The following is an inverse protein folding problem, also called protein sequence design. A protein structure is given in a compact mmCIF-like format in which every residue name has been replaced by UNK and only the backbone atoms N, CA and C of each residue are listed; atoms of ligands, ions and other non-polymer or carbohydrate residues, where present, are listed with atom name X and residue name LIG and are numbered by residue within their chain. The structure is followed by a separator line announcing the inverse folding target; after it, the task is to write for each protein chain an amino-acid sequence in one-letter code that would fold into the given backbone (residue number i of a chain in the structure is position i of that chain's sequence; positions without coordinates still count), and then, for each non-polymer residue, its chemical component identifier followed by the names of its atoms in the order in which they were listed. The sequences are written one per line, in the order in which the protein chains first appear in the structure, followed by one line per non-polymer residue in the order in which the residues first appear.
data_IF_624165737222
#
_entry.id   IF_624165737222
#
_cell.length_a   1.000
_cell.length_b   1.000
_cell.length_c   1.000
_cell.angle_alpha   90.00
_cell.angle_beta   90.00
_cell.angle_gamma   90.00
#
_symmetry.space_group_name_H-M   'P 1'
#
loop_
_entity.id
_entity.type
_entity.pdbx_description
1 polymer ?
#
# COMPACT_ATOMS: atom_id res chain seq x y z
N UNK A 1 -46.72 33.10 -61.08
CA UNK A 1 -47.24 32.65 -60.39
C UNK A 1 -46.59 31.78 -59.00
N UNK A 2 -47.61 30.58 -58.87
CA UNK A 2 -46.88 29.91 -57.53
C UNK A 2 -45.83 28.46 -57.36
N UNK A 3 -45.35 28.82 -58.15
CA UNK A 3 -44.11 27.52 -58.20
C UNK A 3 -43.01 28.23 -57.14
N UNK A 4 -42.39 29.63 -56.83
CA UNK A 4 -41.94 30.14 -55.55
C UNK A 4 -42.22 29.47 -54.73
N UNK A 5 -43.46 29.63 -54.16
CA UNK A 5 -44.35 29.47 -52.84
C UNK A 5 -44.18 28.30 -52.56
N UNK A 6 -43.93 27.45 -53.72
CA UNK A 6 -44.26 25.46 -53.08
C UNK A 6 -43.17 25.08 -52.59
N UNK A 7 -42.17 26.01 -52.27
CA UNK A 7 -40.65 25.75 -51.80
C UNK A 7 -40.61 24.44 -50.98
N UNK A 8 -40.06 23.97 -50.29
CA UNK A 8 -39.85 22.29 -49.63
C UNK A 8 -39.60 22.57 -47.84
N UNK A 9 -40.74 21.52 -47.53
CA UNK A 9 -40.45 21.59 -46.25
C UNK A 9 -39.31 20.53 -45.53
N UNK A 10 -38.92 20.87 -44.37
CA UNK A 10 -37.58 20.59 -43.86
C UNK A 10 -38.32 20.06 -42.44
N UNK A 11 -38.03 18.70 -41.82
CA UNK A 11 -38.71 18.41 -40.65
C UNK A 11 -37.48 17.49 -39.69
N UNK A 12 -36.87 18.40 -38.31
CA UNK A 12 -36.38 17.38 -37.34
C UNK A 12 -36.84 16.51 -37.12
N UNK A 13 -36.33 15.86 -35.90
CA UNK A 13 -36.89 14.57 -34.56
C UNK A 13 -37.57 15.61 -33.87
N UNK A 14 -37.84 16.38 -33.73
CA UNK A 14 -38.90 17.15 -32.86
C UNK A 14 -40.38 17.48 -33.51
N UNK A 15 -39.55 16.79 -34.49
CA UNK A 15 -41.66 16.85 -35.55
C UNK A 15 -42.02 18.62 -35.98
N UNK A 16 -41.31 19.32 -36.07
CA UNK A 16 -41.42 20.94 -36.15
C UNK A 16 -41.17 20.50 -37.51
N UNK A 17 -42.09 21.43 -38.31
CA UNK A 17 -41.88 21.49 -39.70
C UNK A 17 -40.99 23.10 -40.20
N UNK A 18 -40.33 22.95 -41.05
CA UNK A 18 -39.71 24.46 -41.29
C UNK A 18 -39.58 24.80 -43.25
N UNK A 19 -40.97 25.35 -43.63
CA UNK A 19 -41.29 25.58 -45.06
C UNK A 19 -40.30 26.58 -45.14
N UNK A 20 -39.65 26.90 -46.59
CA UNK A 20 -38.78 27.80 -47.41
C UNK A 20 -39.23 27.58 -48.66
N UNK A 21 -39.68 28.70 -48.94
CA UNK A 21 -39.62 29.19 -50.52
C UNK A 21 -38.31 29.46 -51.43
N UNK A 22 -38.67 29.13 -52.42
CA UNK A 22 -37.46 28.73 -53.70
C UNK A 22 -36.66 30.18 -53.53
N UNK A 23 -35.11 29.99 -53.01
CA UNK A 23 -34.07 30.82 -52.67
C UNK A 23 -34.20 31.70 -51.30
N UNK A 24 -35.02 31.29 -50.81
CA UNK A 24 -34.75 31.21 -48.87
C UNK A 24 -33.78 29.99 -48.68
N UNK A 25 -33.18 31.12 -47.61
CA UNK A 25 -32.25 30.25 -46.75
C UNK A 25 -32.81 29.01 -45.53
N UNK A 26 -32.42 28.20 -45.85
CA UNK A 26 -32.34 26.98 -44.17
C UNK A 26 -30.82 27.42 -43.77
N UNK A 27 -30.69 27.91 -42.38
CA UNK A 27 -29.96 27.41 -41.49
C UNK A 27 -29.62 26.18 -40.69
N UNK A 28 -28.58 25.05 -40.92
CA UNK A 28 -28.49 24.30 -40.12
C UNK A 28 -27.27 24.71 -39.31
N UNK A 29 -27.53 24.60 -38.13
CA UNK A 29 -26.54 25.34 -37.12
C UNK A 29 -26.30 24.05 -35.99
N UNK A 30 -24.99 24.07 -35.40
CA UNK A 30 -24.54 23.11 -34.42
C UNK A 30 -23.93 23.89 -33.35
N UNK A 31 -24.54 25.19 -33.04
CA UNK A 31 -23.82 25.86 -31.74
C UNK A 31 -22.61 26.27 -31.59
N UNK A 32 -21.59 25.55 -32.59
CA UNK A 32 -20.65 26.43 -32.53
C UNK A 32 -20.11 26.92 -33.66
N UNK A 33 -19.36 28.18 -33.92
CA UNK A 33 -19.11 28.66 -35.10
C UNK A 33 -17.14 29.14 -35.58
N UNK A 34 -16.36 28.48 -34.47
CA UNK A 34 -14.94 28.67 -34.44
C UNK A 34 -14.65 27.20 -34.90
N UNK A 35 -14.15 27.45 -36.14
CA UNK A 35 -13.90 25.87 -37.28
C UNK A 35 -12.19 25.57 -36.30
N UNK A 36 -11.59 25.93 -35.68
CA UNK A 36 -10.46 25.78 -35.01
C UNK A 36 -11.09 24.63 -33.73
N UNK A 37 -12.18 24.72 -33.36
CA UNK A 37 -12.61 24.26 -32.26
C UNK A 37 -13.85 23.25 -33.03
N UNK A 38 -13.95 22.44 -34.23
CA UNK A 38 -14.11 21.75 -35.01
C UNK A 38 -13.34 20.47 -35.25
N UNK A 39 -14.28 19.59 -34.59
CA UNK A 39 -13.24 17.85 -35.67
C UNK A 39 -14.06 17.60 -36.69
N UNK A 40 -13.21 17.28 -37.43
CA UNK A 40 -13.51 16.36 -38.67
C UNK A 40 -13.34 14.95 -38.40
N UNK A 41 -14.49 14.18 -39.41
CA UNK A 41 -14.72 12.68 -39.60
C UNK A 41 -15.25 12.19 -38.70
N UNK A 42 -16.36 13.17 -37.59
CA UNK A 42 -16.73 12.47 -36.34
C UNK A 42 -17.96 12.54 -36.49
N UNK A 43 -18.64 12.86 -37.75
CA UNK A 43 -20.02 13.07 -37.99
C UNK A 43 -20.38 12.71 -39.16
N UNK A 44 -21.38 11.85 -39.49
CA UNK A 44 -21.73 11.06 -40.65
C UNK A 44 -23.19 11.29 -41.52
N UNK A 45 -23.53 11.84 -42.78
CA UNK A 45 -24.70 11.91 -42.97
C UNK A 45 -24.66 11.09 -44.15
N UNK A 46 -26.16 9.84 -43.43
CA UNK A 46 -26.36 8.75 -44.75
C UNK A 46 -27.77 8.86 -44.58
N UNK A 47 -28.14 8.69 -46.04
CA UNK A 47 -29.14 8.61 -46.90
C UNK A 47 -30.07 7.35 -46.92
N UNK A 48 -31.12 7.22 -46.20
CA UNK A 48 -31.92 5.83 -45.39
C UNK A 48 -33.14 6.42 -45.83
N UNK A 49 -33.73 5.48 -45.91
CA UNK A 49 -35.44 5.22 -46.05
C UNK A 49 -36.13 6.39 -46.61
N UNK A 50 -35.50 7.79 -47.04
CA UNK A 50 -35.92 8.88 -47.85
C UNK A 50 -35.90 10.03 -46.83
N UNK A 51 -34.54 9.56 -46.19
CA UNK A 51 -34.36 10.76 -44.59
C UNK A 51 -32.60 10.84 -45.24
N UNK A 52 -32.25 11.91 -44.54
CA UNK A 52 -30.96 12.57 -44.24
C UNK A 52 -30.06 11.71 -42.78
N UNK A 53 -30.21 10.89 -42.43
CA UNK A 53 -29.99 10.62 -41.16
C UNK A 53 -27.92 10.95 -40.77
N UNK A 54 -28.73 12.20 -39.42
CA UNK A 54 -27.02 12.57 -38.97
C UNK A 54 -26.74 11.78 -38.10
N UNK A 55 -25.48 10.85 -37.84
CA UNK A 55 -24.98 9.90 -37.17
C UNK A 55 -23.56 10.06 -36.71
N UNK A 56 -23.28 9.96 -34.85
CA UNK A 56 -22.10 10.19 -34.95
C UNK A 56 -21.53 9.21 -35.34
N UNK A 57 -19.91 8.89 -35.04
CA UNK A 57 -18.87 8.20 -35.78
C UNK A 57 -19.03 7.46 -34.02
N UNK A 58 -18.63 5.84 -33.85
CA UNK A 58 -18.78 4.95 -33.51
C UNK A 58 -17.46 5.17 -33.01
N UNK A 59 -16.12 5.42 -33.59
CA UNK A 59 -14.97 6.18 -32.75
C UNK A 59 -14.58 7.57 -33.19
N UNK A 60 -14.35 8.31 -32.40
CA UNK A 60 -14.14 9.47 -32.10
C UNK A 60 -12.95 10.06 -32.39
N UNK A 61 -12.73 10.80 -33.10
CA UNK A 61 -10.82 10.99 -33.20
C UNK A 61 -10.86 12.07 -33.06
N UNK A 62 -9.59 13.06 -32.92
CA UNK A 62 -9.05 14.09 -33.01
C UNK A 62 -9.95 15.25 -31.74
N UNK A 63 -10.37 14.58 -30.94
CA UNK A 63 -10.84 15.72 -29.66
C UNK A 63 -9.35 15.81 -28.79
N UNK A 64 -9.72 17.01 -28.63
CA UNK A 64 -9.04 17.37 -27.74
C UNK A 64 -9.06 17.62 -26.09
N UNK A 65 -10.76 17.06 -25.97
CA UNK A 65 -11.36 16.53 -24.41
C UNK A 65 -12.82 16.32 -24.32
N UNK A 66 -12.77 15.31 -24.01
CA UNK A 66 -14.19 15.04 -23.40
C UNK A 66 -15.00 15.31 -22.45
N UNK A 67 -15.30 16.11 -22.31
CA UNK A 67 -15.70 16.70 -20.38
C UNK A 67 -17.39 16.59 -20.30
N UNK A 68 -17.69 15.95 -19.04
CA UNK A 68 -18.96 15.52 -18.46
C UNK A 68 -19.17 15.98 -17.11
N UNK A 69 -19.73 17.11 -16.61
CA UNK A 69 -20.19 17.62 -15.58
C UNK A 69 -18.90 18.12 -15.27
N UNK A 70 -18.27 18.09 -13.88
CA UNK A 70 -16.52 18.28 -13.56
C UNK A 70 -15.42 16.65 -13.57
N UNK A 71 -15.74 16.02 -14.84
CA UNK A 71 -14.91 15.15 -15.30
C UNK A 71 -14.46 15.80 -16.91
N UNK A 72 -13.14 15.00 -16.81
CA UNK A 72 -12.47 15.62 -17.94
C UNK A 72 -11.33 14.74 -18.51
N UNK A 73 -11.28 14.32 -19.46
CA UNK A 73 -10.38 13.40 -20.20
C UNK A 73 -9.57 14.19 -21.61
N UNK A 74 -8.61 13.88 -21.11
CA UNK A 74 -7.82 15.07 -22.56
C UNK A 74 -5.96 14.66 -22.76
N UNK A 75 -5.40 14.92 -22.67
CA UNK A 75 -4.28 13.96 -23.39
C UNK A 75 -3.20 14.34 -21.76
N UNK A 76 -3.73 15.13 -20.98
CA UNK A 76 -2.56 14.98 -19.40
C UNK A 76 -3.59 13.81 -18.97
N UNK A 77 -4.31 13.29 -19.20
CA UNK A 77 -5.35 12.08 -18.49
C UNK A 77 -6.49 12.57 -17.53
N UNK A 78 -7.03 11.52 -16.83
CA UNK A 78 -8.36 11.68 -16.06
C UNK A 78 -8.16 12.90 -15.26
N UNK A 79 -9.01 13.60 -15.33
CA UNK A 79 -9.24 14.71 -13.78
C UNK A 79 -11.00 14.83 -13.55
N UNK A 80 -10.95 14.76 -11.87
CA UNK A 80 -12.49 14.88 -11.70
C UNK A 80 -12.01 15.88 -10.74
N UNK A 81 -13.13 17.22 -10.52
CA UNK A 81 -13.14 17.81 -9.50
C UNK A 81 -11.59 18.87 -9.68
N UNK A 82 -11.11 19.12 -10.57
CA UNK A 82 -9.88 19.73 -10.55
C UNK A 82 -8.97 19.00 -9.84
N UNK A 83 -8.99 17.34 -10.04
CA UNK A 83 -7.77 16.54 -9.26
C UNK A 83 -7.51 15.42 -9.99
N UNK A 84 -6.66 15.34 -10.24
CA UNK A 84 -5.71 14.40 -11.55
C UNK A 84 -5.41 13.45 -10.88
N UNK A 85 -6.61 12.38 -11.40
CA UNK A 85 -6.31 11.00 -10.78
C UNK A 85 -5.13 9.67 -11.94
N UNK A 86 -5.66 10.18 -13.00
CA UNK A 86 -4.79 9.11 -14.63
C UNK A 86 -3.87 10.31 -15.10
N UNK A 87 -2.34 10.14 -15.05
CA UNK A 87 -1.79 10.44 -16.30
C UNK A 87 -0.28 9.57 -16.82
N UNK A 88 -0.06 10.24 -17.49
CA UNK A 88 1.04 9.61 -18.17
C UNK A 88 2.25 8.88 -17.25
N UNK A 89 2.25 9.45 -15.98
CA UNK A 89 3.43 8.97 -14.84
C UNK A 89 2.41 8.10 -14.02
N UNK A 90 1.29 7.52 -14.36
CA UNK A 90 0.70 6.31 -13.33
C UNK A 90 -0.78 6.93 -12.54
N UNK A 91 -1.17 6.47 -11.64
CA UNK A 91 -2.47 6.81 -10.69
C UNK A 91 -2.01 7.57 -9.29
N UNK A 92 -2.94 8.50 -9.39
CA UNK A 92 -2.77 9.28 -8.01
C UNK A 92 -4.24 9.27 -7.18
N UNK A 93 -3.99 8.67 -6.13
CA UNK A 93 -5.28 8.33 -5.24
C UNK A 93 -5.70 10.17 -4.59
N UNK A 94 -4.91 10.84 -5.08
CA UNK A 94 -5.19 12.31 -4.33
C UNK A 94 -5.48 12.33 -2.90
N UNK A 95 -5.00 11.14 -1.63
CA UNK A 95 -5.18 11.39 -0.54
C UNK A 95 -6.26 10.85 -0.23
N UNK A 96 -7.12 9.80 -1.27
CA UNK A 96 -8.34 9.07 -0.57
C UNK A 96 -7.41 7.62 -0.66
N UNK A 97 -8.32 6.91 -0.19
CA UNK A 97 -8.15 4.70 -0.18
C UNK A 97 -8.19 4.20 -1.36
N UNK A 98 -7.71 3.50 -1.79
CA UNK A 98 -7.71 2.64 -2.60
C UNK A 98 -8.48 1.65 -1.93
N UNK A 99 -9.48 0.82 -2.92
CA UNK A 99 -10.18 0.08 -2.17
C UNK A 99 -10.31 -1.39 -2.83
N UNK A 100 -10.76 -2.41 -2.38
CA UNK A 100 -10.73 -3.23 -3.14
C UNK A 100 -9.43 -4.14 -3.97
N UNK A 101 -8.58 -3.73 -3.22
CA UNK A 101 -7.48 -4.02 -3.49
C UNK A 101 -7.13 -5.73 -3.35
N UNK A 102 -6.83 -6.43 -4.68
CA UNK A 102 -6.61 -8.42 -4.06
C UNK A 102 -4.98 -8.06 -3.55
N UNK A 103 -4.80 -9.20 -3.27
CA UNK A 103 -3.57 -9.22 -2.26
C UNK A 103 -2.43 -9.65 -3.65
N UNK A 104 -1.51 -8.97 -3.91
CA UNK A 104 -0.27 -9.02 -5.24
C UNK A 104 0.38 -10.30 -4.77
N UNK A 105 0.63 -11.19 -5.92
CA UNK A 105 1.07 -12.41 -6.21
C UNK A 105 2.49 -12.27 -6.80
N UNK A 106 2.70 -10.93 -8.20
CA UNK A 106 3.78 -11.07 -8.43
C UNK A 106 4.44 -9.38 -8.10
N UNK A 107 6.07 -9.28 -8.32
CA UNK A 107 6.91 -8.18 -7.58
C UNK A 107 6.37 -7.19 -8.17
N UNK A 108 5.80 -6.78 -8.87
CA UNK A 108 5.36 -5.71 -9.40
C UNK A 108 3.74 -5.22 -8.82
N UNK A 109 3.03 -6.43 -8.04
CA UNK A 109 1.89 -5.88 -7.55
C UNK A 109 2.05 -4.99 -6.65
N UNK A 110 0.74 -4.34 -5.89
CA UNK A 110 0.28 -3.41 -5.34
C UNK A 110 0.07 -4.53 -4.17
N UNK A 111 0.05 -4.10 -2.75
CA UNK A 111 -0.02 -4.70 -1.53
C UNK A 111 -1.22 -4.28 -0.69
N UNK A 112 -1.56 -5.23 -0.10
CA UNK A 112 -3.07 -4.66 0.90
C UNK A 112 -2.54 -5.16 2.37
N UNK A 113 -3.52 -3.95 2.74
CA UNK A 113 -3.40 -4.01 4.35
C UNK A 113 -3.34 -5.13 5.05
N UNK A 114 -4.09 -6.39 4.12
CA UNK A 114 -3.84 -7.78 4.42
C UNK A 114 -2.96 -8.56 5.13
N UNK A 115 -1.92 -8.29 3.73
CA UNK A 115 -0.54 -8.77 3.01
C UNK A 115 0.46 -8.41 4.30
N UNK A 116 0.19 -6.76 4.59
CA UNK A 116 1.36 -6.04 5.69
C UNK A 116 0.90 -6.36 7.11
N UNK A 117 -0.48 -6.79 7.54
CA UNK A 117 -0.53 -7.22 8.77
C UNK A 117 0.16 -9.03 8.83
N UNK A 118 0.05 -9.62 8.21
CA UNK A 118 0.29 -10.97 7.83
C UNK A 118 1.91 -10.65 8.30
N UNK A 119 2.59 -10.28 7.06
CA UNK A 119 4.03 -9.90 7.63
C UNK A 119 4.52 -9.85 8.85
N UNK A 120 3.62 -8.68 9.58
CA UNK A 120 3.77 -7.82 10.71
C UNK A 120 3.69 -9.10 11.75
N UNK A 121 2.54 -9.69 11.74
CA UNK A 121 2.45 -11.01 12.76
C UNK A 121 3.94 -12.18 12.90
N UNK A 122 3.82 -12.55 11.66
CA UNK A 122 5.20 -13.27 11.28
C UNK A 122 6.29 -12.95 11.66
N UNK A 123 6.66 -11.58 11.75
CA UNK A 123 7.49 -10.92 12.05
C UNK A 123 7.91 -10.22 13.82
N UNK A 124 7.08 -10.81 14.50
CA UNK A 124 6.68 -11.16 16.08
C UNK A 124 7.61 -12.07 16.44
N UNK A 125 9.24 -11.92 16.49
CA UNK A 125 10.01 -12.72 17.34
C UNK A 125 10.27 -12.65 18.51
N UNK A 126 9.77 -13.71 19.24
CA UNK A 126 9.67 -13.65 21.06
C UNK A 126 10.91 -14.42 21.12
N UNK A 127 11.90 -13.85 22.05
CA UNK A 127 13.36 -14.15 22.97
C UNK A 127 13.01 -14.33 24.07
N UNK A 128 12.72 -15.73 24.49
CA UNK A 128 13.15 -16.02 25.82
C UNK A 128 14.38 -16.22 27.04
N UNK A 129 14.31 -15.75 27.99
CA UNK A 129 14.98 -16.68 29.01
C UNK A 129 15.41 -17.66 29.34
N UNK A 130 16.11 -18.27 29.52
CA UNK A 130 16.15 -19.64 30.30
C UNK A 130 16.41 -20.08 31.91
N UNK A 131 16.83 -20.34 32.15
CA UNK A 131 17.23 -20.59 33.97
C UNK A 131 18.49 -20.18 34.13
N UNK A 132 19.78 -19.59 33.43
CA UNK A 132 20.73 -19.47 33.39
C UNK A 132 21.23 -17.70 32.60
N UNK A 133 20.06 -17.46 31.95
CA UNK A 133 19.98 -16.29 30.65
C UNK A 133 19.07 -15.73 31.34
N UNK A 134 19.48 -14.43 31.48
CA UNK A 134 18.28 -13.42 31.55
C UNK A 134 18.46 -12.55 29.71
N UNK A 135 17.47 -11.97 29.39
CA UNK A 135 16.97 -11.25 28.12
C UNK A 135 16.09 -9.77 28.68
N UNK A 136 16.88 -9.02 28.39
CA UNK A 136 16.09 -7.70 28.32
C UNK A 136 15.77 -7.06 26.97
N UNK A 137 14.64 -6.82 26.95
CA UNK A 137 13.97 -6.00 25.97
C UNK A 137 14.18 -4.50 25.94
N UNK A 138 14.91 -3.79 24.78
CA UNK A 138 14.82 -1.90 24.39
C UNK A 138 13.48 -2.15 23.38
N UNK A 139 12.66 -1.25 23.39
CA UNK A 139 12.09 -0.71 22.11
C UNK A 139 12.76 0.59 21.64
N UNK A 140 13.08 0.95 20.55
CA UNK A 140 13.74 2.09 20.21
C UNK A 140 12.32 3.48 19.80
N UNK A 141 11.86 3.96 20.15
CA UNK A 141 10.78 5.23 20.38
C UNK A 141 10.22 5.54 19.09
N UNK A 142 11.54 6.04 18.29
CA UNK A 142 11.29 6.00 16.78
C UNK A 142 11.18 5.64 15.60
N UNK A 143 12.12 4.29 15.58
CA UNK A 143 11.94 3.10 14.36
C UNK A 143 11.48 2.13 14.69
N UNK A 144 10.83 2.30 16.25
CA UNK A 144 10.25 0.91 17.07
C UNK A 144 10.55 -0.36 16.71
N UNK A 145 12.19 -0.09 16.06
CA UNK A 145 12.68 -1.78 16.23
C UNK A 145 13.19 -1.87 17.62
N UNK A 146 13.39 -3.70 18.22
CA UNK A 146 12.91 -4.28 19.05
C UNK A 146 14.80 -4.32 19.15
N UNK A 147 15.60 -4.36 20.20
CA UNK A 147 16.67 -5.07 20.74
C UNK A 147 16.91 -5.59 21.87
N UNK A 148 17.15 -7.29 21.51
CA UNK A 148 17.20 -8.02 22.96
C UNK A 148 18.55 -8.18 23.18
N UNK A 149 19.23 -7.69 24.33
CA UNK A 149 20.13 -8.11 25.26
C UNK A 149 20.15 -9.38 25.95
N UNK A 150 21.19 -10.23 25.78
CA UNK A 150 20.87 -11.82 25.85
C UNK A 150 22.27 -12.28 27.03
N UNK A 151 22.12 -12.28 28.09
CA UNK A 151 23.55 -12.29 29.01
C UNK A 151 23.26 -13.57 30.04
N UNK A 152 24.48 -13.86 30.95
CA UNK A 152 24.17 -14.64 31.58
C UNK A 152 23.29 -13.91 33.23
N UNK A 153 22.89 -14.85 33.79
CA UNK A 153 22.76 -14.25 34.78
C UNK A 153 23.96 -14.19 36.04
N UNK A 154 23.67 -13.55 37.05
CA UNK A 154 25.16 -13.51 37.98
C UNK A 154 24.81 -14.97 38.75
N UNK A 155 23.93 -15.36 38.65
CA UNK A 155 23.50 -16.57 39.24
C UNK A 155 23.48 -17.84 38.32
N UNK A 156 24.32 -18.84 37.63
CA UNK A 156 24.27 -20.36 37.07
C UNK A 156 24.12 -21.20 37.45
N UNK A 157 23.66 -22.29 37.22
CA UNK A 157 23.54 -23.51 37.71
C UNK A 157 23.01 -24.39 36.30
N UNK A 158 24.75 -25.16 36.45
CA UNK A 158 24.68 -26.26 35.36
C UNK A 158 24.13 -27.41 36.03
N UNK A 159 23.50 -28.42 35.26
CA UNK A 159 23.13 -29.85 36.16
C UNK A 159 21.69 -29.52 37.25
N UNK A 160 21.68 -30.51 38.00
CA UNK A 160 20.99 -30.35 38.72
C UNK A 160 21.15 -31.65 40.02
N UNK A 161 20.58 -31.35 41.24
CA UNK A 161 20.74 -32.17 42.54
C UNK A 161 22.16 -32.22 42.92
N UNK A 162 22.58 -33.29 43.44
CA UNK A 162 23.48 -33.07 44.03
C UNK A 162 25.11 -33.39 43.11
N UNK A 163 25.23 -33.40 41.81
CA UNK A 163 25.56 -33.26 40.61
C UNK A 163 26.06 -31.59 40.29
N UNK A 164 25.07 -30.78 40.69
CA UNK A 164 25.01 -29.68 40.47
C UNK A 164 26.22 -28.67 40.08
N UNK A 165 26.45 -28.04 38.99
CA UNK A 165 27.91 -26.97 39.63
C UNK A 165 26.76 -25.70 39.39
N UNK A 166 27.14 -24.71 40.62
CA UNK A 166 26.78 -23.61 40.69
C UNK A 166 27.81 -22.17 40.84
N UNK A 167 27.62 -21.58 40.03
CA UNK A 167 28.19 -20.07 39.95
C UNK A 167 27.68 -19.13 40.34
N UNK A 168 28.13 -18.58 41.38
CA UNK A 168 27.17 -17.70 42.43
C UNK A 168 28.72 -15.83 41.85
N UNK A 169 28.22 -15.62 41.00
CA UNK A 169 28.90 -14.34 40.88
C UNK A 169 29.08 -13.27 41.96
N UNK A 170 27.51 -12.75 42.04
CA UNK A 170 27.40 -11.96 43.58
C UNK A 170 28.07 -12.41 44.59
N UNK A 171 28.68 -13.62 45.12
CA UNK A 171 29.02 -14.29 46.21
C UNK A 171 30.46 -14.23 46.00
N UNK A 172 30.61 -14.61 44.62
CA UNK A 172 32.34 -15.14 43.91
C UNK A 172 32.85 -16.86 44.57
N UNK A 173 31.50 -17.36 44.33
CA UNK A 173 31.22 -18.63 44.65
C UNK A 173 31.27 -19.67 43.89
N UNK A 174 32.18 -20.86 43.41
CA UNK A 174 32.36 -21.68 42.70
C UNK A 174 31.83 -23.11 43.41
N UNK A 175 30.67 -23.84 43.12
CA UNK A 175 30.29 -25.10 44.12
C UNK A 175 29.60 -26.29 43.41
N UNK A 176 30.54 -27.05 43.39
CA UNK A 176 30.37 -28.49 42.52
C UNK A 176 29.53 -29.16 43.35
N UNK A 177 28.52 -29.86 43.38
CA UNK A 177 27.99 -30.96 43.88
C UNK A 177 26.69 -30.17 45.59
N UNK A 178 26.95 -31.25 46.25
CA UNK A 178 25.53 -30.92 47.55
C UNK A 178 26.00 -31.32 48.51
N UNK A 179 24.93 -31.14 49.74
CA UNK A 179 26.13 -31.62 51.46
C UNK A 179 26.91 -31.48 51.73
N UNK A 180 27.42 -32.52 52.77
CA UNK A 180 28.86 -32.52 53.39
C UNK A 180 29.79 -32.97 52.23
N UNK A 181 30.06 -33.47 51.13
CA UNK A 181 30.64 -33.76 49.51
C UNK A 181 30.85 -32.96 48.92
N UNK A 182 30.34 -31.05 49.06
CA UNK A 182 30.71 -30.28 47.80
C UNK A 182 32.21 -30.36 47.64
N UNK A 183 32.21 -29.60 46.64
CA UNK A 183 33.29 -29.01 46.56
C UNK A 183 33.13 -27.22 46.41
N UNK A 184 33.67 -26.49 47.01
CA UNK A 184 33.52 -25.16 46.64
C UNK A 184 34.51 -24.42 47.14
N UNK A 185 34.73 -23.41 46.07
CA UNK A 185 35.90 -22.38 45.43
C UNK A 185 34.88 -20.53 46.04
N UNK A 186 35.49 -20.15 47.11
CA UNK A 186 35.28 -18.63 47.63
C UNK A 186 36.28 -18.48 47.30
N UNK A 187 35.75 -17.05 46.40
CA UNK A 187 37.20 -15.92 45.79
C UNK A 187 37.11 -14.86 46.66
N UNK A 188 36.17 -14.66 47.59
CA UNK A 188 36.00 -13.52 48.57
C UNK A 188 36.84 -13.95 50.09
N UNK A 189 37.22 -15.62 50.07
CA UNK A 189 37.77 -15.62 51.61
C UNK A 189 39.13 -16.67 51.34
N UNK A 190 39.53 -16.45 49.59
CA UNK A 190 41.06 -17.32 49.30
C UNK A 190 40.40 -19.08 49.70
N UNK A 191 39.27 -19.77 49.52
CA UNK A 191 39.16 -20.64 50.34
C UNK A 191 39.15 -21.73 49.57
N UNK A 192 39.51 -22.76 49.18
CA UNK A 192 38.66 -24.36 48.49
C UNK A 192 38.30 -25.22 49.82
N UNK A 193 37.27 -25.64 49.47
CA UNK A 193 36.49 -26.77 50.49
C UNK A 193 36.34 -27.94 50.07
N UNK A 194 36.41 -29.46 49.87
CA UNK A 194 36.03 -30.30 49.17
C UNK A 194 35.77 -31.35 50.49
N UNK A 195 34.89 -31.46 51.42
CA UNK A 195 34.53 -31.73 52.14
C UNK A 195 34.77 -31.70 53.19
N UNK A 196 35.38 -32.89 53.79
CA UNK A 196 36.29 -32.36 55.09
C UNK A 196 37.64 -31.62 54.74
N UNK A 197 38.13 -31.60 53.63
CA UNK A 197 39.35 -30.56 53.64
C UNK A 197 39.20 -29.61 53.11
N UNK A 198 39.96 -28.33 53.61
CA UNK A 198 39.77 -27.15 53.64
C UNK A 198 41.13 -26.32 52.99
N UNK A 199 41.13 -26.07 52.07
CA UNK A 199 42.74 -25.56 51.45
C UNK A 199 42.59 -23.75 51.45
N UNK A 200 43.30 -23.11 52.51
CA UNK A 200 43.19 -21.84 52.95
C UNK A 200 44.48 -21.18 51.93
N UNK A 201 44.21 -20.74 50.72
CA UNK A 201 44.90 -19.65 50.22
C UNK A 201 45.64 -18.55 50.91
N UNK A 202 45.53 -17.94 52.06
CA UNK A 202 45.64 -16.94 52.89
C UNK A 202 46.63 -17.40 53.51
N UNK A 203 46.65 -19.08 54.27
CA UNK A 203 47.90 -19.54 54.59
C UNK A 203 49.43 -20.21 54.29
N UNK A 204 48.66 -20.19 52.57
CA UNK A 204 50.05 -20.93 51.72
C UNK A 204 50.68 -22.49 51.93
#
# INVERSE_FOLDING_TARGET
SNLTKKGLNFKGDDATSIHKDLGETLDVVGGTSDKAKLSDNNIGVVSENGKLNVKLAKDLTNLNSVTTGQTTINNDGLTINNKQFVTANGFNANNTQIKNVTAGVEDNDAVNVKQLNDVKAASNTKVEGSKNINVDETVDTVTKAKTYTVALKDTVTLGSGNTAVNIDGTKGIVKAGDGANAVTINGVNSTINAGKVAIDGAIG
#
